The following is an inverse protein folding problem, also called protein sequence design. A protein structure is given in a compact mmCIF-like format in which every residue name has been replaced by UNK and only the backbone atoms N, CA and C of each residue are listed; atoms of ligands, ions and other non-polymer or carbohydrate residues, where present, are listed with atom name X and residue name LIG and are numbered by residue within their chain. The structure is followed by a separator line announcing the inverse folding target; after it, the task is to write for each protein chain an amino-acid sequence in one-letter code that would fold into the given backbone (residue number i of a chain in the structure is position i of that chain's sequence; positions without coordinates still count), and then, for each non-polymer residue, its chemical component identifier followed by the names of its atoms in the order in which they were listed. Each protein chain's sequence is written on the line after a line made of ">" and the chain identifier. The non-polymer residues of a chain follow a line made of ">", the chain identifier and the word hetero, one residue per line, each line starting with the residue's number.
data_IF_300694275185
#
_entry.id   IF_300694275185
#
_cell.length_a   1.000
_cell.length_b   1.000
_cell.length_c   1.000
_cell.angle_alpha   90.00
_cell.angle_beta   90.00
_cell.angle_gamma   90.00
#
_symmetry.space_group_name_H-M   'P 1'
#
loop_
_entity.id
_entity.type
_entity.pdbx_description
1 polymer ?
#
# COMPACT_ATOMS: atom_id res chain seq x y z
N UNK A 1 -6.44 -25.32 -3.76
CA UNK A 1 -6.44 -24.38 -3.02
C UNK A 1 -6.96 -23.23 -3.82
N UNK A 2 -7.67 -22.33 -3.15
CA UNK A 2 -8.25 -21.48 -3.67
C UNK A 2 -8.34 -19.99 -3.31
N UNK A 3 -8.77 -19.00 -3.75
CA UNK A 3 -8.85 -17.61 -2.83
C UNK A 3 -10.15 -17.30 -2.11
N UNK A 4 -9.58 -17.19 -0.82
CA UNK A 4 -10.75 -17.39 0.32
C UNK A 4 -11.72 -16.16 0.11
N UNK A 5 -11.43 -14.57 -0.85
CA UNK A 5 -11.54 -13.86 -1.04
C UNK A 5 -12.61 -13.93 -2.67
N UNK A 6 -12.63 -14.59 -3.32
CA UNK A 6 -13.08 -14.88 -4.45
C UNK A 6 -14.09 -16.10 -4.57
N UNK A 7 -14.15 -16.70 -3.65
CA UNK A 7 -14.78 -18.20 -3.00
C UNK A 7 -16.32 -17.56 -2.55
N UNK A 8 -17.26 -18.22 -3.00
CA UNK A 8 -18.62 -18.54 -2.24
C UNK A 8 -18.92 -19.14 -1.13
N UNK A 9 -19.21 -19.05 -0.05
CA UNK A 9 -19.28 -20.06 0.77
C UNK A 9 -20.74 -21.14 -0.01
N UNK A 10 -20.50 -22.41 0.29
CA UNK A 10 -21.46 -23.44 -0.16
C UNK A 10 -21.49 -24.46 1.25
N UNK A 11 -23.07 -24.61 1.26
CA UNK A 11 -23.62 -25.87 2.46
C UNK A 11 -22.79 -27.19 1.92
N UNK A 12 -22.33 -27.34 3.47
CA UNK A 12 -21.46 -28.67 3.55
C UNK A 12 -20.13 -27.98 3.09
N UNK A 13 -19.76 -27.25 2.81
CA UNK A 13 -18.15 -27.04 2.36
C UNK A 13 -17.01 -27.30 4.27
N UNK A 14 -16.45 -27.71 3.54
CA UNK A 14 -15.08 -28.06 4.32
C UNK A 14 -13.79 -26.88 4.30
N UNK A 15 -13.67 -26.09 4.64
CA UNK A 15 -12.03 -25.97 4.67
C UNK A 15 -11.16 -25.91 5.59
N UNK A 16 -10.18 -26.24 5.39
CA UNK A 16 -8.97 -26.71 5.58
C UNK A 16 -7.92 -25.12 5.27
N UNK A 17 -7.76 -24.65 6.13
CA UNK A 17 -7.18 -23.00 6.19
C UNK A 17 -5.15 -23.24 6.84
N UNK A 18 -4.61 -24.60 7.52
CA UNK A 18 -3.95 -24.87 7.82
C UNK A 18 -2.89 -26.05 7.49
N UNK A 19 -3.25 -26.46 6.23
CA UNK A 19 -2.73 -27.65 5.68
C UNK A 19 -1.12 -27.31 5.17
N UNK A 20 -0.58 -28.23 5.32
CA UNK A 20 1.02 -28.24 4.99
C UNK A 20 0.71 -27.35 3.09
N UNK A 21 0.21 -27.78 2.61
CA UNK A 21 0.14 -27.14 1.76
C UNK A 21 -0.69 -25.89 1.28
N UNK A 22 -1.51 -25.44 2.15
CA UNK A 22 -1.80 -23.77 2.33
C UNK A 22 -0.44 -22.97 2.70
N UNK A 23 0.25 -23.74 3.71
CA UNK A 23 1.24 -23.44 4.81
C UNK A 23 2.62 -22.70 3.37
N UNK A 24 2.79 -24.08 2.82
CA UNK A 24 3.36 -23.88 1.41
C UNK A 24 3.56 -22.85 0.37
N UNK A 25 2.17 -22.71 0.42
CA UNK A 25 1.40 -21.38 -0.97
C UNK A 25 1.52 -20.30 -0.05
N UNK A 26 1.15 -19.82 1.29
CA UNK A 26 1.34 -18.61 1.35
C UNK A 26 3.23 -18.45 1.79
N UNK A 27 3.87 -19.32 1.88
CA UNK A 27 5.54 -19.09 2.22
C UNK A 27 5.85 -18.52 0.92
N UNK A 28 5.58 -19.40 -0.28
CA UNK A 28 5.71 -18.81 -1.50
C UNK A 28 5.20 -17.25 -2.09
N UNK A 29 3.64 -17.29 -1.48
CA UNK A 29 3.25 -15.98 -1.99
C UNK A 29 4.14 -14.33 -1.29
N UNK A 30 5.01 -14.68 0.01
CA UNK A 30 5.36 -13.85 0.76
C UNK A 30 6.53 -13.93 0.32
N UNK A 31 7.21 -14.80 -0.41
CA UNK A 31 8.97 -14.92 -0.99
C UNK A 31 8.46 -13.79 -2.50
N UNK A 32 8.09 -14.26 -2.90
CA UNK A 32 7.16 -13.57 -4.23
C UNK A 32 7.17 -11.99 -3.89
N UNK A 33 6.33 -11.93 -2.53
CA UNK A 33 5.69 -10.38 -2.59
C UNK A 33 7.37 -9.41 -1.92
N UNK A 34 7.92 -10.01 -1.27
CA UNK A 34 9.17 -9.41 -0.50
C UNK A 34 10.49 -9.26 -1.69
N UNK A 35 10.52 -10.02 -2.38
CA UNK A 35 11.32 -9.74 -3.79
C UNK A 35 10.85 -8.60 -4.96
N UNK A 36 9.74 -8.23 -4.96
CA UNK A 36 9.16 -7.47 -6.02
C UNK A 36 8.79 -6.01 -5.54
N UNK A 37 8.81 -6.08 -3.78
CA UNK A 37 8.18 -4.90 -3.06
C UNK A 37 9.19 -4.48 -1.90
N UNK A 38 9.19 -3.41 -1.85
CA UNK A 38 10.00 -2.75 -0.62
C UNK A 38 8.86 -2.94 0.79
N UNK A 39 8.93 -3.90 1.29
CA UNK A 39 8.10 -3.81 2.89
C UNK A 39 8.89 -3.64 4.38
N UNK A 40 9.32 -2.29 4.04
CA UNK A 40 10.46 -1.94 4.74
C UNK A 40 9.40 -1.20 6.08
N UNK A 41 8.31 -0.94 5.60
CA UNK A 41 7.38 0.09 6.42
C UNK A 41 6.06 -1.42 7.08
N UNK A 42 6.17 -2.51 6.37
CA UNK A 42 4.73 -2.96 6.63
C UNK A 42 4.81 -4.55 7.43
N UNK A 43 4.79 -3.97 8.86
CA UNK A 43 4.88 -4.84 9.87
C UNK A 43 4.12 -5.81 9.98
N UNK A 44 3.12 -5.90 9.43
CA UNK A 44 2.16 -7.10 9.19
C UNK A 44 2.55 -8.01 8.39
N UNK A 45 3.43 -7.77 7.02
CA UNK A 45 3.84 -8.87 6.31
C UNK A 45 4.94 -9.23 6.86
N UNK A 46 5.97 -8.50 7.54
CA UNK A 46 7.52 -8.65 8.37
C UNK A 46 6.95 -9.84 8.82
N UNK A 47 5.60 -9.77 9.94
CA UNK A 47 5.36 -10.75 10.77
C UNK A 47 5.14 -12.12 10.20
N UNK A 48 4.02 -12.51 9.09
CA UNK A 48 3.53 -13.16 8.27
C UNK A 48 4.55 -13.75 7.52
N UNK A 49 6.18 -13.29 7.01
CA UNK A 49 7.24 -13.60 6.28
C UNK A 49 8.14 -14.41 7.50
N UNK A 50 8.02 -14.00 8.94
CA UNK A 50 8.84 -14.83 9.83
C UNK A 50 8.15 -16.03 10.50
N UNK A 51 6.82 -15.56 10.45
CA UNK A 51 5.81 -17.08 10.72
C UNK A 51 5.81 -17.95 9.50
N UNK A 52 5.31 -17.69 8.61
CA UNK A 52 5.66 -18.90 7.70
C UNK A 52 6.57 -19.34 6.95
N UNK A 53 8.28 -18.82 7.54
CA UNK A 53 9.38 -19.30 7.42
C UNK A 53 9.83 -18.34 5.93
N UNK A 54 8.98 -17.88 5.42
CA UNK A 54 10.18 -17.05 4.02
C UNK A 54 11.05 -16.70 4.04
N UNK A 55 11.45 -17.29 2.89
CA UNK A 55 12.91 -17.37 2.47
C UNK A 55 13.17 -15.70 1.66
N UNK A 56 13.35 -14.70 1.82
CA UNK A 56 13.34 -13.18 1.59
C UNK A 56 14.70 -12.95 0.29
N UNK A 57 15.10 -14.18 0.25
CA UNK A 57 16.78 -14.01 -0.47
C UNK A 57 16.04 -14.92 -1.69
N UNK A 58 15.28 -15.90 -1.30
CA UNK A 58 15.62 -17.07 -2.56
C UNK A 58 15.16 -15.99 -4.00
N UNK A 59 14.36 -14.98 -4.03
CA UNK A 59 14.23 -14.14 -5.33
C UNK A 59 15.22 -13.23 -5.21
N UNK A 60 16.31 -13.06 -5.01
CA UNK A 60 17.09 -11.45 -4.32
C UNK A 60 17.53 -10.89 -6.09
N UNK A 61 17.97 -11.44 -7.13
CA UNK A 61 17.99 -11.09 -8.32
C UNK A 61 16.54 -10.72 -8.86
N UNK A 62 15.18 -10.84 -8.61
CA UNK A 62 14.32 -10.57 -9.03
C UNK A 62 14.10 -8.63 -9.36
N UNK A 63 13.29 -8.31 -10.99
CA UNK A 63 13.16 -6.84 -10.48
C UNK A 63 12.18 -6.65 -9.83
N UNK A 64 12.82 -5.71 -8.74
CA UNK A 64 11.69 -4.86 -7.50
C UNK A 64 10.95 -3.73 -8.75
N UNK A 65 9.95 -3.36 -7.55
CA UNK A 65 9.15 -2.43 -8.47
C UNK A 65 9.48 -0.89 -7.87
N UNK A 66 9.75 0.02 -8.36
CA UNK A 66 10.14 1.19 -8.39
C UNK A 66 9.89 2.01 -9.04
N UNK A 67 9.30 3.14 -8.15
CA UNK A 67 8.00 4.16 -8.40
C UNK A 67 8.95 5.34 -7.89
N UNK A 68 8.62 6.66 -8.83
CA UNK A 68 9.23 8.03 -8.49
C UNK A 68 8.52 8.15 -7.10
N UNK A 69 8.34 8.60 -5.71
CA UNK A 69 8.27 9.73 -4.62
C UNK A 69 6.93 10.61 -5.22
N UNK A 70 5.83 10.45 -4.77
CA UNK A 70 4.84 11.88 -5.25
C UNK A 70 4.83 12.67 -4.31
N UNK A 71 4.84 13.53 -4.06
CA UNK A 71 4.80 14.70 -2.84
C UNK A 71 4.22 16.23 -3.64
N UNK A 72 3.23 15.59 -4.47
CA UNK A 72 2.23 16.46 -5.07
C UNK A 72 0.99 17.42 -4.30
N UNK A 73 1.00 17.36 -3.13
CA UNK A 73 -0.14 17.83 -2.30
C UNK A 73 -0.02 18.05 -0.62
N UNK A 74 -0.20 18.42 -0.19
CA UNK A 74 0.74 19.08 1.33
C UNK A 74 -0.15 18.56 2.43
N UNK A 75 -1.01 16.63 2.01
CA UNK A 75 -1.37 15.92 3.36
C UNK A 75 -0.64 14.74 3.35
N UNK A 76 -0.18 14.07 2.05
CA UNK A 76 0.40 12.85 2.08
C UNK A 76 1.12 12.92 1.27
N UNK A 77 2.34 11.53 1.44
CA UNK A 77 3.31 11.19 0.28
C UNK A 77 2.59 9.85 -0.11
N UNK A 78 2.78 9.76 -1.33
CA UNK A 78 2.47 8.16 -2.35
C UNK A 78 4.12 7.89 -2.69
N UNK A 79 4.71 6.66 -2.08
CA UNK A 79 5.75 5.31 -2.68
C UNK A 79 5.16 4.18 -2.64
N UNK A 80 5.04 4.32 -4.35
CA UNK A 80 4.21 3.09 -4.51
C UNK A 80 4.98 1.95 -4.83
N UNK A 81 6.35 1.82 -4.52
CA UNK A 81 7.46 1.09 -4.55
C UNK A 81 7.39 0.40 -3.45
N UNK A 82 6.42 0.56 -2.39
CA UNK A 82 6.09 -0.26 -1.16
C UNK A 82 4.36 -0.66 -1.62
N UNK A 83 3.95 -0.84 -2.58
CA UNK A 83 2.55 -1.08 -2.95
C UNK A 83 1.95 -2.62 -3.32
N UNK A 84 1.23 -3.27 -2.52
CA UNK A 84 1.13 -4.34 -2.29
C UNK A 84 -0.12 -5.20 -3.71
N UNK A 85 -0.70 -3.78 -4.18
CA UNK A 85 -2.09 -3.85 -4.59
C UNK A 85 -2.83 -4.70 -4.04
N UNK A 86 -3.42 -4.48 -2.58
CA UNK A 86 -4.34 -4.99 -1.79
C UNK A 86 -5.68 -4.08 -2.08
N UNK A 87 -5.71 -3.21 -2.42
CA UNK A 87 -7.13 -2.30 -3.26
C UNK A 87 -7.80 -1.64 -1.68
N UNK A 88 -7.20 -1.83 -1.17
CA UNK A 88 -7.94 -1.08 0.44
C UNK A 88 -8.11 0.15 0.13
N UNK A 89 -6.55 0.87 -0.13
CA UNK A 89 -7.34 2.18 -0.54
C UNK A 89 -8.10 3.12 -1.67
N UNK A 90 -8.62 1.81 -2.73
CA UNK A 90 -9.55 2.34 -3.80
C UNK A 90 -10.70 1.81 -3.17
N UNK A 91 -10.64 0.82 -2.28
CA UNK A 91 -12.53 0.96 -2.04
C UNK A 91 -12.75 1.82 -0.77
N UNK A 92 -11.99 2.00 0.16
CA UNK A 92 -11.85 3.32 0.76
C UNK A 92 -12.45 4.59 0.11
N UNK A 93 -11.86 5.33 -0.78
CA UNK A 93 -12.09 5.75 -1.60
C UNK A 93 -13.10 5.79 -2.31
N UNK A 94 -13.83 4.53 -2.73
CA UNK A 94 -14.58 4.55 -3.13
C UNK A 94 -16.30 4.01 -2.75
N UNK A 95 -16.32 3.05 -2.55
CA UNK A 95 -17.84 2.33 -2.23
C UNK A 95 -18.01 1.84 -0.35
N UNK A 96 -16.60 1.71 -0.03
CA UNK A 96 -16.89 1.33 1.13
C UNK A 96 -17.16 2.67 2.23
N UNK A 97 -16.12 3.72 1.81
CA UNK A 97 -16.22 4.83 2.57
C UNK A 97 -16.82 6.53 2.06
N UNK A 98 -16.24 7.11 0.80
CA UNK A 98 -15.93 8.03 0.44
C UNK A 98 -16.77 8.64 -0.51
N UNK A 99 -16.79 8.05 -1.44
CA UNK A 99 -17.41 7.83 -3.12
C UNK A 99 -17.10 8.83 -3.77
N UNK A 100 -15.90 9.02 -3.49
CA UNK A 100 -15.05 9.57 -4.76
C UNK A 100 -13.97 9.75 -5.48
N UNK A 101 -13.88 8.05 -5.40
CA UNK A 101 -13.18 7.79 -6.58
C UNK A 101 -12.50 8.53 -7.21
N UNK A 102 -11.21 9.08 -6.28
CA UNK A 102 -10.28 9.40 -6.31
C UNK A 102 -9.18 8.93 -7.13
N UNK A 103 -8.84 7.87 -6.52
CA UNK A 103 -7.47 6.90 -6.82
C UNK A 103 -8.18 5.19 -7.39
N UNK A 104 -7.49 4.73 -8.40
CA UNK A 104 -8.19 3.73 -8.91
C UNK A 104 -6.71 2.53 -9.20
N UNK A 105 -6.66 1.99 -9.99
CA UNK A 105 -5.82 0.99 -10.48
C UNK A 105 -5.21 1.29 -11.45
N UNK A 106 -3.99 2.02 -12.27
CA UNK A 106 -3.30 1.77 -13.57
C UNK A 106 -2.55 1.00 -13.57
N UNK A 107 -2.27 0.77 -14.49
CA UNK A 107 -1.12 -0.09 -15.51
C UNK A 107 -1.69 -1.78 -15.59
N UNK A 108 -0.88 -2.33 -15.72
CA UNK A 108 -1.22 -3.82 -16.01
C UNK A 108 0.31 -4.57 -15.29
N UNK A 109 0.02 -5.96 -15.08
CA UNK A 109 1.16 -7.13 -14.54
C UNK A 109 1.92 -6.56 -13.76
N UNK A 110 3.38 -6.84 -13.82
CA UNK A 110 4.37 -6.16 -12.93
C UNK A 110 4.20 -4.39 -12.69
N UNK A 111 4.01 -3.99 -13.75
CA UNK A 111 3.64 -2.22 -13.68
C UNK A 111 2.08 -1.95 -13.16
N UNK A 112 1.74 -2.53 -12.81
CA UNK A 112 0.78 -2.28 -11.96
C UNK A 112 0.82 -1.03 -10.41
N UNK A 113 -0.06 0.03 -10.12
CA UNK A 113 -0.07 0.58 -9.37
C UNK A 113 -1.70 1.09 -9.39
N UNK A 114 -1.27 2.21 -7.91
CA UNK A 114 -2.67 2.96 -7.51
C UNK A 114 -2.23 3.99 -8.24
N UNK A 115 -3.50 4.85 -8.69
CA UNK A 115 -2.93 6.08 -9.69
C UNK A 115 -4.24 7.05 -9.39
N UNK A 116 -4.41 8.32 -9.55
CA UNK A 116 -5.16 9.04 -10.07
C UNK A 116 -5.50 9.19 -11.13
N UNK A 117 -6.93 9.51 -11.76
CA UNK A 117 -6.69 9.66 -13.18
C UNK A 117 -5.73 10.65 -14.32
N UNK A 118 -5.69 9.11 -15.45
CA UNK A 118 -4.37 9.88 -16.07
C UNK A 118 -3.01 10.28 -15.18
N UNK A 119 -2.99 9.83 -14.11
CA UNK A 119 -1.85 10.00 -12.89
C UNK A 119 -1.25 11.56 -12.02
N UNK A 120 -2.36 12.65 -12.63
CA UNK A 120 -2.60 13.67 -12.37
C UNK A 120 -2.31 13.84 -10.73
N UNK A 121 -2.06 15.55 -10.16
CA UNK A 121 -1.40 15.58 -9.27
C UNK A 121 -3.13 15.43 -8.45
N UNK A 122 -2.73 15.01 -6.72
CA UNK A 122 -3.91 14.75 -5.99
C UNK A 122 -5.09 16.21 -6.19
N UNK A 123 -4.14 17.22 -6.32
CA UNK A 123 -5.16 18.36 -6.05
C UNK A 123 -6.28 18.57 -7.19
N UNK A 124 -5.55 17.95 -8.45
CA UNK A 124 -6.43 18.14 -9.84
C UNK A 124 -7.43 16.93 -9.75
N UNK A 125 -7.75 15.90 -8.45
CA UNK A 125 -8.48 14.73 -8.86
C UNK A 125 -9.37 15.02 -7.90
N UNK A 126 -10.63 14.47 -7.48
CA UNK A 126 -11.71 14.44 -6.74
C UNK A 126 -11.55 14.83 -5.44
N UNK A 127 -10.60 14.12 -4.81
CA UNK A 127 -9.65 14.08 -3.48
C UNK A 127 -10.26 14.86 -3.01
N UNK A 128 -10.87 14.83 -2.09
CA UNK A 128 -11.40 15.92 -0.68
C UNK A 128 -10.88 15.82 0.76
N UNK A 129 -9.44 14.85 0.55
CA UNK A 129 -8.50 14.89 1.84
C UNK A 129 -9.09 14.35 2.57
N UNK A 130 -9.68 13.87 3.04
CA UNK A 130 -10.36 12.21 4.01
C UNK A 130 -9.47 11.30 4.91
N UNK A 131 -8.38 11.16 4.25
CA UNK A 131 -7.69 10.39 5.13
C UNK A 131 -7.37 9.09 4.85
N UNK A 132 -9.05 8.48 4.52
CA UNK A 132 -8.98 7.04 5.25
C UNK A 132 -8.06 6.06 3.59
N UNK A 133 -7.77 6.55 2.46
CA UNK A 133 -6.56 5.28 2.06
C UNK A 133 -5.67 5.48 2.47
N UNK A 134 -5.07 6.64 3.68
CA UNK A 134 -3.56 6.54 4.01
C UNK A 134 -4.07 5.89 5.19
N UNK A 135 -5.13 5.71 5.91
CA UNK A 135 -5.21 4.61 7.22
C UNK A 135 -4.92 2.96 6.80
N UNK A 136 -6.20 2.98 5.43
CA UNK A 136 -5.90 1.73 5.29
C UNK A 136 -5.02 1.15 4.35
N UNK A 137 -4.06 1.99 4.38
CA UNK A 137 -2.51 1.14 3.25
C UNK A 137 -1.97 0.46 5.05
N UNK A 138 -1.36 -0.84 4.56
CA UNK A 138 -1.08 -1.71 5.43
C UNK A 138 0.29 -1.73 5.03
N UNK A 139 1.23 -1.02 4.43
CA UNK A 139 2.36 -0.86 3.84
C UNK A 139 3.33 0.43 3.96
N UNK A 140 1.90 1.60 3.96
CA UNK A 140 2.92 2.67 4.54
C UNK A 140 3.19 3.60 2.81
N UNK A 141 2.67 2.84 1.63
CA UNK A 141 2.41 3.36 0.50
C UNK A 141 2.13 4.46 0.60
N UNK A 142 0.95 4.72 1.21
CA UNK A 142 0.09 6.04 1.48
C UNK A 142 0.60 6.16 3.17
N UNK A 143 1.34 7.44 3.25
CA UNK A 143 1.24 8.08 4.24
C UNK A 143 1.26 9.38 4.77
N UNK A 144 0.54 9.89 5.77
CA UNK A 144 0.71 11.26 6.19
C UNK A 144 1.94 11.70 6.04
N UNK A 145 2.01 12.97 5.38
CA UNK A 145 3.07 13.44 4.71
C UNK A 145 3.88 13.90 6.04
N UNK A 146 3.69 14.69 6.96
CA UNK A 146 3.98 14.82 8.67
C UNK A 146 4.72 13.37 9.31
N UNK A 147 3.78 12.43 9.10
CA UNK A 147 4.61 11.08 10.10
C UNK A 147 5.84 10.69 8.78
N UNK A 148 6.17 10.84 7.59
CA UNK A 148 6.88 10.45 6.62
C UNK A 148 7.82 10.92 6.56
N UNK A 149 7.95 12.68 6.96
CA UNK A 149 8.99 13.33 7.32
C UNK A 149 9.66 13.36 8.38
N UNK A 150 8.68 12.68 9.66
CA UNK A 150 9.56 12.03 11.16
C UNK A 150 9.95 11.32 11.00
N UNK A 151 9.64 10.05 10.22
CA UNK A 151 10.32 8.85 10.26
C UNK A 151 11.38 8.48 9.31
N UNK A 152 11.81 10.09 8.98
CA UNK A 152 12.90 9.87 7.73
C UNK A 152 13.89 11.42 8.58
N UNK A 153 13.71 11.36 9.29
CA UNK A 153 14.35 11.70 10.70
C UNK A 153 14.49 13.66 10.74
N UNK A 154 13.32 14.02 10.22
CA UNK A 154 13.26 15.34 10.11
C UNK A 154 13.06 16.05 11.64
N UNK A 155 13.06 16.76 12.25
CA UNK A 155 12.69 17.79 13.25
C UNK A 155 11.20 18.24 13.08
N UNK A 156 10.62 17.83 14.27
CA UNK A 156 9.02 18.31 14.09
C UNK A 156 8.83 19.30 14.10
N UNK A 157 9.57 20.40 14.61
CA UNK A 157 9.79 21.59 15.21
C UNK A 157 10.01 22.42 13.63
N UNK A 158 10.89 21.88 12.93
CA UNK A 158 11.05 22.58 11.49
C UNK A 158 9.93 22.49 10.59
N UNK A 159 9.29 20.94 10.78
CA UNK A 159 7.91 21.01 9.84
C UNK A 159 6.77 21.61 10.30
N UNK A 160 6.75 22.44 11.59
CA UNK A 160 5.16 22.81 11.92
C UNK A 160 5.91 24.00 11.47
N UNK A 161 7.42 24.27 11.32
CA UNK A 161 7.43 25.74 11.17
C UNK A 161 7.33 26.06 9.23
N UNK A 162 7.49 25.08 8.90
CA UNK A 162 7.56 25.37 7.35
C UNK A 162 5.97 25.52 7.04
N UNK A 163 4.97 24.43 7.69
CA UNK A 163 3.39 24.71 7.29
C UNK A 163 2.79 25.77 7.84
N UNK A 164 3.60 26.38 8.57
CA UNK A 164 2.92 28.45 9.20
C UNK A 164 3.34 28.97 8.11
N UNK A 165 4.85 28.66 7.17
CA UNK A 165 5.03 29.69 6.54
C UNK A 165 4.32 29.68 5.36
N UNK A 166 3.79 28.30 4.59
CA UNK A 166 2.96 28.36 3.54
C UNK A 166 1.89 28.77 3.72
N UNK A 167 1.07 28.46 4.81
CA UNK A 167 -0.25 28.86 5.01
C UNK A 167 0.03 30.55 4.91
N UNK A 168 1.01 31.38 5.34
CA UNK A 168 1.06 32.79 5.47
C UNK A 168 1.40 32.91 3.58
N UNK A 169 1.66 32.47 2.85
CA UNK A 169 1.68 32.49 1.41
C UNK A 169 0.36 32.18 0.55
N UNK A 170 -0.64 31.94 1.07
CA UNK A 170 -1.56 31.70 0.33
C UNK A 170 -3.31 32.84 1.15
#
# INVERSE_FOLDING_TARGET
>A
LVQACSRECENGMVVQTNSPRVHQARKMILELLNSAVDVSTAPEIQKLTKEYGADVARFAEAKRREHPLKDDNPFYIRDYSKCINCWRCVQACGEDVQWTFAITQAGRGFDSRIATFFDQPIPASTCVYCGNCVQACPTGALQAKREFWIEAGRDVSELVHRSRLEKRRR
#
